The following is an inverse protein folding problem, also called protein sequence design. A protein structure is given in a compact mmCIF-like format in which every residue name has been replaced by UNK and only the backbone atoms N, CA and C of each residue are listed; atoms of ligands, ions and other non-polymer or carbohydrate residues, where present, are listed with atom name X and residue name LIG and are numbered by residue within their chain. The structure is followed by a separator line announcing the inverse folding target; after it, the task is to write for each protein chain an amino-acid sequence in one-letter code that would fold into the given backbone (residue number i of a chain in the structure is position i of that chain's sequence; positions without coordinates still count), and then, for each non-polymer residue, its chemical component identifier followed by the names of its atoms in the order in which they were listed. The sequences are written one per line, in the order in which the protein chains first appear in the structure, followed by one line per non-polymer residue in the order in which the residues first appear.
data_IF_486222907031
#
_entry.id   IF_486222907031
#
_cell.length_a   1.000
_cell.length_b   1.000
_cell.length_c   1.000
_cell.angle_alpha   90.00
_cell.angle_beta   90.00
_cell.angle_gamma   90.00
#
_symmetry.space_group_name_H-M   'P 1'
#
loop_
_entity.id
_entity.type
_entity.pdbx_description
1 polymer ?
#
# COMPACT_ATOMS: atom_id res chain seq x y z
N UNK A 1 -67.56 -39.98 -18.20
CA UNK A 1 -67.36 -39.48 -17.11
C UNK A 1 -66.54 -38.09 -17.18
N UNK A 2 -66.97 -36.77 -17.84
CA UNK A 2 -66.35 -36.00 -18.83
C UNK A 2 -65.54 -34.81 -17.56
N UNK A 3 -64.08 -34.50 -17.93
CA UNK A 3 -63.51 -33.55 -17.06
C UNK A 3 -64.17 -32.10 -17.69
N UNK A 4 -64.08 -31.07 -16.86
CA UNK A 4 -64.58 -29.91 -17.43
C UNK A 4 -63.52 -28.95 -16.32
N UNK A 5 -62.54 -28.33 -16.86
CA UNK A 5 -61.37 -27.21 -16.02
C UNK A 5 -61.96 -25.85 -16.27
N UNK A 6 -61.69 -25.46 -14.93
CA UNK A 6 -62.23 -23.86 -14.41
C UNK A 6 -60.53 -23.63 -14.98
N UNK A 7 -61.04 -22.33 -16.08
CA UNK A 7 -60.13 -21.03 -16.24
C UNK A 7 -60.34 -20.08 -15.44
N UNK A 8 -59.08 -19.38 -14.69
CA UNK A 8 -59.25 -17.92 -14.77
C UNK A 8 -57.56 -17.41 -14.20
N UNK A 9 -56.99 -16.75 -15.11
CA UNK A 9 -56.37 -15.80 -14.68
C UNK A 9 -55.41 -15.38 -13.85
N UNK A 10 -54.16 -15.84 -14.04
CA UNK A 10 -52.80 -14.85 -12.70
C UNK A 10 -53.00 -13.35 -13.29
N UNK A 11 -53.38 -12.84 -11.87
CA UNK A 11 -53.32 -11.42 -11.84
C UNK A 11 -52.12 -10.90 -11.61
N UNK A 12 -51.35 -10.59 -12.78
CA UNK A 12 -49.61 -9.90 -12.74
C UNK A 12 -50.01 -8.49 -11.51
N UNK A 13 -49.09 -8.19 -10.39
CA UNK A 13 -49.29 -6.93 -9.56
C UNK A 13 -47.81 -6.25 -10.72
N UNK A 14 -48.32 -5.17 -11.24
CA UNK A 14 -47.61 -4.19 -11.44
C UNK A 14 -46.90 -3.11 -10.50
N UNK A 15 -45.45 -3.15 -9.90
CA UNK A 15 -44.69 -2.16 -8.87
C UNK A 15 -44.49 -1.29 -9.46
N UNK A 16 -45.60 0.18 -9.37
CA UNK A 16 -44.99 1.23 -9.40
C UNK A 16 -43.78 1.66 -9.15
N UNK A 17 -42.61 1.99 -10.52
CA UNK A 17 -41.98 2.70 -10.32
C UNK A 17 -41.90 4.21 -10.41
N UNK A 18 -41.77 4.83 -9.38
CA UNK A 18 -41.61 6.34 -9.44
C UNK A 18 -40.73 6.66 -10.31
N UNK A 19 -41.53 7.56 -11.50
CA UNK A 19 -40.42 7.99 -12.32
C UNK A 19 -40.26 9.31 -12.04
N UNK A 20 -38.99 9.60 -11.43
CA UNK A 20 -37.92 10.67 -11.31
C UNK A 20 -37.92 11.55 -12.41
N UNK A 21 -37.91 12.79 -12.79
CA UNK A 21 -38.09 13.66 -13.46
C UNK A 21 -37.23 13.48 -13.86
N UNK A 22 -35.97 13.74 -14.98
CA UNK A 22 -34.84 14.40 -14.70
C UNK A 22 -35.25 16.49 -15.17
N UNK A 23 -34.55 16.88 -13.81
CA UNK A 23 -34.77 18.38 -14.09
C UNK A 23 -33.52 18.71 -15.62
N UNK A 24 -34.05 19.50 -16.56
CA UNK A 24 -33.59 20.10 -17.45
C UNK A 24 -32.56 20.78 -17.20
N UNK A 25 -31.36 20.16 -17.31
CA UNK A 25 -30.12 21.46 -17.40
C UNK A 25 -30.03 22.23 -18.50
N UNK A 26 -30.82 23.28 -18.27
CA UNK A 26 -30.73 24.69 -19.29
C UNK A 26 -28.95 24.64 -19.44
N UNK A 27 -28.18 24.28 -20.67
CA UNK A 27 -27.18 24.32 -21.24
C UNK A 27 -27.50 26.20 -21.31
N UNK A 28 -26.22 27.35 -20.69
CA UNK A 28 -26.11 28.76 -20.78
C UNK A 28 -25.75 28.53 -22.28
N UNK A 29 -26.02 28.96 -23.37
CA UNK A 29 -25.03 29.15 -25.08
C UNK A 29 -25.22 30.48 -24.50
N UNK A 30 -23.78 30.56 -24.27
CA UNK A 30 -22.68 32.19 -23.99
C UNK A 30 -23.57 33.05 -25.24
N UNK A 31 -24.75 33.97 -24.88
CA UNK A 31 -24.77 34.76 -26.69
C UNK A 31 -23.71 35.26 -27.02
N UNK A 32 -23.18 35.12 -28.36
CA UNK A 32 -22.35 36.07 -29.24
C UNK A 32 -21.71 36.69 -29.35
N UNK A 33 -19.92 35.82 -28.43
CA UNK A 33 -19.32 37.01 -28.10
C UNK A 33 -18.61 37.53 -29.45
N UNK A 34 -19.00 38.84 -29.54
CA UNK A 34 -18.94 38.80 -31.20
C UNK A 34 -17.24 39.26 -31.69
N UNK A 35 -16.90 38.79 -32.93
CA UNK A 35 -15.59 38.56 -33.54
C UNK A 35 -14.52 37.86 -32.80
N UNK A 36 -14.72 36.59 -32.76
CA UNK A 36 -13.28 35.70 -32.80
C UNK A 36 -12.04 36.47 -33.18
N UNK A 37 -11.22 36.97 -32.91
CA UNK A 37 -9.96 37.43 -33.31
C UNK A 37 -9.44 36.27 -34.43
N UNK A 38 -8.92 36.65 -35.69
CA UNK A 38 -8.70 35.50 -36.67
C UNK A 38 -6.91 35.47 -36.15
N UNK A 39 -6.22 35.99 -35.08
CA UNK A 39 -5.34 35.49 -34.75
C UNK A 39 -5.02 33.78 -34.50
N UNK A 40 -4.20 33.75 -35.35
CA UNK A 40 -3.82 32.06 -34.73
C UNK A 40 -3.50 32.01 -33.34
N UNK A 41 -4.35 31.82 -32.44
CA UNK A 41 -4.01 31.27 -31.07
C UNK A 41 -3.65 30.13 -30.86
N UNK A 42 -1.80 30.23 -30.68
CA UNK A 42 -1.53 28.67 -30.76
C UNK A 42 -1.89 28.51 -29.13
N UNK A 43 -2.94 27.28 -29.22
CA UNK A 43 -3.44 27.44 -27.70
C UNK A 43 -3.01 26.23 -27.27
N UNK A 44 -1.47 26.30 -27.06
CA UNK A 44 -1.35 25.71 -26.01
C UNK A 44 -0.47 26.36 -24.90
N UNK A 45 -1.03 26.56 -23.96
CA UNK A 45 -0.11 26.63 -22.98
C UNK A 45 1.26 26.12 -22.71
N UNK A 46 2.54 26.61 -22.50
CA UNK A 46 3.42 25.97 -21.89
C UNK A 46 4.44 25.30 -23.01
N UNK A 47 3.71 25.91 -24.06
CA UNK A 47 5.21 25.57 -25.42
C UNK A 47 7.11 25.73 -24.92
N UNK A 48 6.91 26.73 -24.15
CA UNK A 48 8.15 27.43 -24.13
C UNK A 48 8.49 27.20 -22.56
N UNK A 49 7.75 26.18 -21.57
CA UNK A 49 7.96 26.19 -20.27
C UNK A 49 9.52 25.30 -20.09
N UNK A 50 10.71 25.88 -18.98
CA UNK A 50 12.28 25.66 -19.40
C UNK A 50 12.11 25.31 -17.68
N UNK A 51 10.93 25.21 -17.21
CA UNK A 51 10.99 24.32 -15.53
C UNK A 51 10.42 22.87 -15.82
N UNK A 52 10.99 22.29 -14.61
CA UNK A 52 10.38 21.39 -14.07
C UNK A 52 9.35 20.58 -13.88
N UNK A 53 8.33 20.01 -14.59
CA UNK A 53 6.77 19.38 -14.74
C UNK A 53 6.78 18.41 -14.10
N UNK A 54 6.99 17.50 -14.29
CA UNK A 54 7.37 16.09 -13.97
C UNK A 54 7.34 15.94 -12.23
N UNK A 55 5.74 15.12 -11.94
CA UNK A 55 5.77 14.75 -10.18
C UNK A 55 6.41 13.62 -10.21
N UNK A 56 7.16 13.02 -8.77
CA UNK A 56 7.90 11.83 -8.83
C UNK A 56 7.47 11.38 -7.73
N UNK A 57 7.00 9.83 -7.44
CA UNK A 57 6.43 9.71 -6.29
C UNK A 57 7.73 8.51 -5.61
N UNK A 58 7.62 8.51 -4.13
CA UNK A 58 9.03 7.70 -3.44
C UNK A 58 8.59 7.56 -2.19
N UNK A 59 9.05 6.82 -1.40
CA UNK A 59 9.22 6.71 0.00
C UNK A 59 10.52 6.54 0.45
N UNK A 60 9.82 8.15 1.45
CA UNK A 60 11.13 8.46 2.31
C UNK A 60 11.68 7.87 3.87
N UNK A 61 10.71 6.73 3.82
CA UNK A 61 10.97 6.30 5.14
C UNK A 61 10.24 4.91 5.22
N UNK A 62 11.92 3.68 4.92
CA UNK A 62 11.44 2.26 5.00
C UNK A 62 12.80 1.91 5.95
N UNK A 63 11.95 0.94 6.50
CA UNK A 63 12.91 0.07 7.58
C UNK A 63 13.20 -1.37 7.07
N UNK A 64 14.32 -1.53 6.96
CA UNK A 64 14.62 -3.16 6.53
C UNK A 64 15.23 -4.27 7.66
N UNK A 65 15.46 -5.30 7.04
CA UNK A 65 15.83 -6.39 8.63
C UNK A 65 17.01 -6.03 9.00
N UNK A 66 17.65 -5.05 8.82
CA UNK A 66 19.36 -4.93 8.92
C UNK A 66 18.93 -3.50 10.58
N UNK A 67 17.23 -3.00 10.58
CA UNK A 67 16.88 -2.02 11.75
C UNK A 67 16.54 -2.49 12.29
N UNK A 68 16.58 -2.37 14.06
CA UNK A 68 16.85 -3.05 14.91
C UNK A 68 15.01 -3.31 15.00
N UNK A 69 14.49 -1.94 15.02
CA UNK A 69 13.07 -2.05 15.42
C UNK A 69 11.81 -3.27 14.49
N UNK A 70 12.56 -3.03 13.34
CA UNK A 70 12.12 -3.57 12.12
C UNK A 70 12.58 -5.46 12.47
N UNK A 71 13.71 -5.68 12.61
CA UNK A 71 14.34 -7.01 11.96
C UNK A 71 14.39 -7.95 13.43
N UNK A 72 14.10 -7.36 14.97
CA UNK A 72 13.94 -7.49 16.17
C UNK A 72 12.38 -7.84 16.26
N UNK A 73 11.59 -7.47 15.73
CA UNK A 73 10.08 -7.66 15.39
C UNK A 73 9.79 -8.60 14.49
N UNK A 74 10.61 -9.34 13.76
CA UNK A 74 10.51 -10.05 12.36
C UNK A 74 10.26 -9.77 10.89
N UNK A 75 10.85 -8.86 10.77
CA UNK A 75 11.46 -8.25 9.21
C UNK A 75 12.66 -8.73 9.24
N UNK A 76 12.31 -9.74 7.87
CA UNK A 76 13.50 -10.52 7.10
C UNK A 76 13.90 -9.68 5.72
N UNK A 77 13.15 -8.53 5.31
CA UNK A 77 13.64 -8.38 3.65
C UNK A 77 14.83 -7.41 3.79
N UNK A 78 15.84 -7.45 3.17
CA UNK A 78 16.95 -6.28 3.15
C UNK A 78 16.67 -5.13 2.46
N UNK A 79 17.84 -4.40 2.46
CA UNK A 79 17.64 -3.49 1.18
C UNK A 79 17.90 -3.63 -0.06
N UNK A 80 17.97 -4.90 -0.64
CA UNK A 80 18.12 -5.38 -1.82
C UNK A 80 16.41 -5.54 -2.43
N UNK A 81 16.05 -6.43 -1.69
CA UNK A 81 14.72 -6.63 -1.71
C UNK A 81 13.63 -5.38 -1.64
N UNK A 82 14.01 -4.52 -1.07
CA UNK A 82 13.61 -3.23 -0.74
C UNK A 82 13.45 -2.37 -1.94
N UNK A 83 14.89 -2.63 -2.69
CA UNK A 83 15.16 -1.92 -3.98
C UNK A 83 14.24 -2.60 -5.22
N UNK A 84 14.54 -3.77 -5.14
CA UNK A 84 13.55 -4.99 -5.80
C UNK A 84 12.20 -4.47 -6.24
N UNK A 85 11.56 -4.63 -4.73
CA UNK A 85 9.92 -3.80 -4.57
C UNK A 85 9.71 -2.61 -4.92
N UNK A 86 10.63 -1.70 -4.89
CA UNK A 86 10.49 -0.69 -5.24
C UNK A 86 10.36 0.05 -6.96
N UNK A 87 11.35 -0.82 -7.45
CA UNK A 87 11.55 -1.53 -9.26
C UNK A 87 10.08 -1.85 -9.44
N UNK A 88 9.16 -2.30 -8.62
CA UNK A 88 7.81 -3.15 -8.93
C UNK A 88 8.39 -4.64 -9.23
N UNK A 89 9.08 -5.05 -9.10
CA UNK A 89 9.51 -6.55 -9.30
C UNK A 89 8.68 -7.08 -7.56
N UNK A 90 8.00 -8.10 -7.79
CA UNK A 90 7.63 -9.22 -6.68
C UNK A 90 8.57 -9.69 -5.64
N UNK A 91 8.48 -9.66 -4.54
CA UNK A 91 8.95 -9.84 -3.61
C UNK A 91 7.81 -10.64 -2.39
N UNK A 92 8.55 -11.77 -1.67
CA UNK A 92 7.67 -12.34 -0.62
C UNK A 92 8.04 -11.79 0.52
N UNK A 93 6.85 -10.84 1.26
CA UNK A 93 7.05 -10.32 2.30
C UNK A 93 7.17 -11.47 3.76
N UNK A 94 7.42 -10.27 4.66
CA UNK A 94 8.37 -11.28 6.09
C UNK A 94 7.22 -12.11 6.63
N UNK A 95 5.76 -12.49 5.99
CA UNK A 95 4.76 -13.28 6.25
C UNK A 95 4.45 -14.19 5.16
N UNK A 96 5.27 -14.19 4.51
CA UNK A 96 5.36 -15.15 3.32
C UNK A 96 4.33 -14.96 2.07
N UNK A 97 3.53 -14.02 2.33
CA UNK A 97 2.70 -13.50 1.10
C UNK A 97 3.52 -12.68 -0.09
N UNK A 98 3.28 -13.25 -1.20
CA UNK A 98 3.85 -12.60 -2.33
C UNK A 98 3.02 -11.10 -2.58
N UNK A 99 4.00 -9.99 -2.48
CA UNK A 99 3.87 -8.83 -2.91
C UNK A 99 4.42 -7.65 -4.18
N UNK A 100 3.58 -6.99 -4.68
CA UNK A 100 3.80 -6.04 -6.02
C UNK A 100 3.35 -4.90 -5.68
N UNK A 101 3.96 -3.48 -5.92
CA UNK A 101 3.68 -2.71 -6.28
C UNK A 101 2.96 -2.62 -7.46
N UNK A 102 1.70 -1.47 -7.71
CA UNK A 102 0.97 -1.50 -8.72
C UNK A 102 1.63 -0.61 -9.60
N UNK A 103 2.13 0.24 -9.27
CA UNK A 103 2.91 1.20 -9.58
C UNK A 103 4.60 0.94 -9.15
N UNK A 104 5.60 0.98 -9.82
CA UNK A 104 7.31 1.25 -9.63
C UNK A 104 7.38 2.61 -8.76
N UNK A 105 8.24 3.14 -7.97
CA UNK A 105 8.41 4.00 -7.42
C UNK A 105 9.55 5.00 -7.76
N UNK A 106 9.62 6.01 -7.84
CA UNK A 106 10.29 6.89 -8.73
C UNK A 106 11.91 6.79 -7.90
N UNK A 107 11.75 6.45 -6.76
CA UNK A 107 12.83 6.82 -5.50
C UNK A 107 12.27 6.04 -4.41
N UNK A 108 13.67 5.44 -3.87
CA UNK A 108 13.39 5.14 -1.89
C UNK A 108 14.73 5.51 -1.67
N UNK A 109 14.04 5.78 -0.18
CA UNK A 109 14.81 6.06 0.64
C UNK A 109 14.80 5.02 1.56
N UNK A 110 16.27 4.20 2.34
CA UNK A 110 16.16 3.29 2.87
C UNK A 110 16.67 4.47 4.18
N UNK A 111 15.66 3.92 5.42
CA UNK A 111 16.10 4.65 6.60
C UNK A 111 16.11 3.84 8.17
N UNK A 112 17.23 2.93 7.75
CA UNK A 112 17.32 1.92 9.43
C UNK A 112 17.86 2.65 10.12
N UNK A 113 17.78 1.95 11.87
CA UNK A 113 18.02 3.32 12.90
C UNK A 113 18.90 3.03 13.26
N UNK A 114 20.50 3.72 12.80
CA UNK A 114 21.59 3.87 13.47
C UNK A 114 22.08 3.05 14.80
N UNK A 115 20.98 3.04 15.65
CA UNK A 115 21.37 2.14 16.72
C UNK A 115 21.21 1.06 16.63
N UNK A 116 21.89 -0.04 16.29
CA UNK A 116 22.08 -1.25 16.50
C UNK A 116 21.97 -1.64 15.15
N UNK A 117 22.00 -0.92 14.34
CA UNK A 117 22.12 -1.01 12.66
C UNK A 117 22.82 -2.73 12.48
N UNK A 118 22.23 -3.31 12.01
CA UNK A 118 22.67 -5.10 11.26
C UNK A 118 22.70 -5.89 13.10
N UNK A 119 22.43 -5.45 14.06
CA UNK A 119 22.19 -6.11 15.52
C UNK A 119 21.20 -7.57 15.05
N UNK A 120 19.96 -7.24 14.30
CA UNK A 120 18.93 -8.79 13.80
C UNK A 120 19.85 -9.60 13.32
N UNK A 121 20.61 -9.30 12.04
CA UNK A 121 21.59 -9.83 11.49
C UNK A 121 22.48 -10.99 12.25
N UNK A 122 23.07 -10.18 12.65
CA UNK A 122 24.55 -10.53 13.67
C UNK A 122 24.10 -11.39 15.05
N UNK A 123 22.50 -11.20 15.27
CA UNK A 123 21.96 -11.95 16.61
C UNK A 123 21.41 -13.29 15.72
N UNK A 124 21.41 -13.21 14.53
CA UNK A 124 20.73 -14.42 14.25
C UNK A 124 21.85 -15.46 13.54
N UNK A 125 23.01 -14.90 12.71
CA UNK A 125 24.05 -15.60 12.48
C UNK A 125 24.87 -15.84 13.75
N UNK A 126 24.79 -15.66 15.54
CA UNK A 126 25.32 -16.10 15.85
C UNK A 126 26.72 -15.50 16.26
N UNK A 127 26.83 -14.28 15.68
CA UNK A 127 28.06 -13.90 15.64
C UNK A 127 29.20 -13.67 16.94
N UNK A 128 30.50 -14.23 16.63
CA UNK A 128 31.44 -14.28 17.15
C UNK A 128 31.48 -13.31 18.47
N UNK A 129 31.30 -12.13 17.94
CA UNK A 129 31.43 -10.56 18.62
C UNK A 129 30.41 -10.59 19.43
N UNK A 130 29.08 -10.76 19.49
CA UNK A 130 27.80 -10.83 20.26
C UNK A 130 28.30 -12.31 21.54
N UNK A 131 28.67 -13.53 20.95
CA UNK A 131 29.06 -14.06 21.94
C UNK A 131 29.63 -14.05 22.74
N UNK A 132 31.08 -13.15 22.47
CA UNK A 132 32.32 -12.39 23.22
C UNK A 132 31.56 -11.76 24.40
N UNK A 133 30.79 -11.09 24.11
CA UNK A 133 30.49 -10.32 25.28
C UNK A 133 29.05 -10.44 25.95
N UNK A 134 28.57 -10.36 27.36
CA UNK A 134 27.68 -10.25 27.91
C UNK A 134 26.39 -10.29 27.61
N UNK A 135 26.21 -8.61 26.96
CA UNK A 135 25.03 -8.22 26.78
C UNK A 135 24.78 -9.08 25.42
N UNK A 136 25.58 -9.10 24.22
CA UNK A 136 24.97 -9.96 23.09
C UNK A 136 24.72 -11.30 23.46
N UNK A 137 25.37 -12.18 24.75
CA UNK A 137 24.60 -13.52 25.13
C UNK A 137 23.33 -13.10 25.55
N UNK A 138 22.96 -12.25 26.31
CA UNK A 138 21.94 -11.71 27.14
C UNK A 138 20.91 -11.42 26.09
N UNK A 139 20.27 -10.76 25.05
CA UNK A 139 20.40 -10.13 23.98
C UNK A 139 19.92 -11.29 23.18
N UNK A 140 20.59 -12.28 22.66
CA UNK A 140 20.37 -13.35 22.06
C UNK A 140 19.44 -14.42 22.66
N UNK A 141 19.93 -15.31 23.90
CA UNK A 141 19.32 -15.72 25.02
C UNK A 141 17.89 -14.75 24.86
N UNK A 142 17.30 -13.67 25.06
CA UNK A 142 15.90 -12.83 24.73
C UNK A 142 15.23 -12.84 23.65
N UNK A 143 16.08 -12.98 22.90
CA UNK A 143 15.27 -12.77 21.14
C UNK A 143 14.99 -13.71 20.92
N UNK A 144 16.14 -15.41 21.04
CA UNK A 144 15.18 -16.74 20.74
C UNK A 144 13.81 -17.54 21.62
N UNK A 145 14.11 -16.83 23.20
CA UNK A 145 12.98 -16.80 23.65
C UNK A 145 11.93 -16.72 23.25
N UNK A 146 11.89 -15.35 22.98
CA UNK A 146 10.60 -14.27 22.11
C UNK A 146 9.87 -15.21 21.08
N UNK A 147 10.67 -15.78 20.14
CA UNK A 147 10.77 -16.39 18.77
C UNK A 147 9.99 -18.09 19.33
N UNK A 148 10.19 -18.70 20.30
CA UNK A 148 9.49 -19.61 20.87
C UNK A 148 8.91 -19.71 21.12
N UNK A 149 8.23 -18.56 21.80
CA UNK A 149 6.95 -18.30 22.41
C UNK A 149 6.57 -16.96 22.06
N UNK A 150 5.77 -16.64 20.86
CA UNK A 150 5.16 -15.45 20.56
C UNK A 150 3.61 -14.89 20.84
N UNK A 151 3.14 -15.93 21.34
CA UNK A 151 1.93 -15.69 22.04
C UNK A 151 2.00 -15.12 23.65
N UNK A 152 2.95 -15.77 24.29
CA UNK A 152 3.65 -15.20 25.33
C UNK A 152 4.56 -13.81 25.40
N UNK A 153 5.13 -13.68 24.38
CA UNK A 153 5.38 -12.31 23.60
C UNK A 153 4.63 -10.99 23.29
N UNK A 154 3.62 -11.42 22.84
CA UNK A 154 1.86 -10.29 22.51
C UNK A 154 1.22 -10.19 23.76
N UNK A 155 1.30 -10.90 24.60
CA UNK A 155 0.43 -10.70 25.83
C UNK A 155 1.63 -9.70 27.14
N UNK A 156 2.67 -9.96 27.35
CA UNK A 156 3.49 -9.21 28.02
C UNK A 156 4.11 -7.63 27.77
N UNK A 157 4.39 -7.64 26.54
CA UNK A 157 5.06 -6.75 25.80
C UNK A 157 4.49 -5.97 24.86
N UNK A 158 3.01 -5.57 24.90
CA UNK A 158 2.01 -5.54 23.64
C UNK A 158 2.10 -4.49 22.90
N UNK A 159 3.24 -4.42 21.81
CA UNK A 159 3.17 -3.29 20.42
C UNK A 159 1.99 -3.51 19.70
N UNK A 160 1.03 -2.86 19.59
CA UNK A 160 -0.40 -3.50 18.86
C UNK A 160 0.34 -3.02 17.44
N UNK A 161 0.92 -3.46 16.53
CA UNK A 161 1.53 -2.98 15.19
C UNK A 161 0.43 -4.06 14.38
N UNK A 162 -0.62 -4.05 14.52
CA UNK A 162 -1.80 -4.65 13.38
C UNK A 162 -1.60 -3.46 12.16
N UNK A 163 -0.56 -3.63 11.16
CA UNK A 163 -0.71 -3.43 9.83
C UNK A 163 -2.18 -4.50 9.01
N UNK A 164 -3.59 -3.83 9.23
CA UNK A 164 -4.45 -4.15 8.52
C UNK A 164 -3.90 -3.48 7.51
N UNK A 165 -4.18 -3.74 6.03
CA UNK A 165 -4.78 -3.51 4.68
C UNK A 165 -6.31 -3.10 4.85
#
# INVERSE_FOLDING_TARGET
MSVSAHSTMVRILFTSCAFVAPSQAFSQELGDLGSVPTEEIEYSPFINDDFPNQVFFGDTHLHTAYSADAGLVGAILTPVDAYRFAKGEEVMSSNGVPARLQQPLDWLVVTDHAENLGLPIALEEDSPILRANDWGRKSARFTRRARMNPERWRMTHGCKMRLTS
#
